data_IF_988411096554
#
_entry.id   IF_988411096554
#
_cell.length_a   1.000
_cell.length_b   1.000
_cell.length_c   1.000
_cell.angle_alpha   90.00
_cell.angle_beta   90.00
_cell.angle_gamma   90.00
#
_symmetry.space_group_name_H-M   'P 1'
#
loop_
_entity.id
_entity.type
_entity.pdbx_description
1 polymer ?
#
# COMPACT_ATOMS: atom_id res chain seq x y z
N UNK A 1 10.80 14.94 13.97
CA UNK A 1 9.86 15.32 13.25
C UNK A 1 8.41 16.09 14.04
N UNK A 2 7.73 17.23 13.51
CA UNK A 2 6.57 17.23 14.03
C UNK A 2 5.48 16.96 13.48
N UNK A 3 4.44 16.33 14.21
CA UNK A 3 3.25 15.68 13.88
C UNK A 3 2.57 16.52 12.60
N UNK A 4 2.47 17.79 11.85
CA UNK A 4 2.41 18.05 10.87
C UNK A 4 3.07 17.43 9.91
N UNK A 5 4.63 17.59 9.76
CA UNK A 5 5.45 16.81 9.05
C UNK A 5 5.43 14.99 8.70
N UNK A 6 4.88 14.75 9.65
CA UNK A 6 4.75 13.28 9.43
C UNK A 6 3.61 13.24 8.24
N UNK A 7 2.13 13.93 8.81
CA UNK A 7 0.85 13.71 7.97
C UNK A 7 1.12 14.22 6.86
N UNK A 8 2.25 14.75 6.54
CA UNK A 8 2.56 15.65 4.73
C UNK A 8 3.09 14.31 4.59
N UNK A 9 4.11 13.33 5.03
CA UNK A 9 5.15 12.28 4.16
C UNK A 9 3.70 11.15 4.45
N UNK A 10 2.84 10.88 5.07
CA UNK A 10 1.95 10.10 4.79
C UNK A 10 0.85 10.11 3.83
N UNK A 11 0.62 11.53 3.16
CA UNK A 11 0.03 12.11 2.29
C UNK A 11 0.74 11.75 1.17
N UNK A 12 2.07 12.22 0.77
CA UNK A 12 2.89 11.92 -0.19
C UNK A 12 3.30 10.14 -0.26
N UNK A 13 3.75 9.76 0.59
CA UNK A 13 3.57 8.13 0.29
C UNK A 13 2.11 7.10 -0.08
N UNK A 14 0.86 7.93 0.51
CA UNK A 14 -0.24 7.33 -0.04
C UNK A 14 -0.44 7.37 -1.47
N UNK A 15 -0.28 8.74 -1.72
CA UNK A 15 -0.33 9.29 -2.95
C UNK A 15 0.69 8.27 -3.83
N UNK A 16 1.68 8.21 -3.94
CA UNK A 16 2.53 7.39 -4.91
C UNK A 16 2.50 5.89 -5.01
N UNK A 17 2.40 5.19 -3.77
CA UNK A 17 1.59 3.81 -3.55
C UNK A 17 -0.07 3.75 -3.74
N UNK A 18 -0.35 4.48 -3.72
CA UNK A 18 -1.91 4.47 -4.23
C UNK A 18 -1.67 4.47 -6.28
N UNK A 19 -0.88 5.23 -6.68
CA UNK A 19 -0.77 5.43 -8.48
C UNK A 19 -0.26 4.17 -8.82
N UNK A 20 0.91 3.71 -7.96
CA UNK A 20 1.67 2.57 -8.58
C UNK A 20 0.71 1.33 -8.23
N UNK A 21 0.07 1.34 -7.32
CA UNK A 21 -0.96 -0.29 -7.12
C UNK A 21 -2.45 0.27 -8.07
N UNK A 22 -2.73 1.21 -7.90
CA UNK A 22 -4.22 1.04 -9.24
C UNK A 22 -3.63 1.00 -10.75
N UNK A 23 -2.12 1.31 -11.16
CA UNK A 23 -1.75 1.30 -12.26
C UNK A 23 -1.31 -0.69 -12.36
N UNK A 24 -0.85 -0.78 -11.09
CA UNK A 24 -0.90 -2.37 -11.65
C UNK A 24 -2.17 -3.29 -11.49
N UNK A 25 -3.32 -3.05 -10.59
CA UNK A 25 -4.23 -3.59 -10.85
C UNK A 25 -5.37 -3.76 -11.85
N UNK A 26 -5.32 -2.00 -12.04
CA UNK A 26 -6.26 -1.86 -13.75
C UNK A 26 -5.57 -2.46 -14.87
N UNK A 27 -4.21 -2.61 -14.85
CA UNK A 27 -3.27 -3.33 -16.03
C UNK A 27 -4.03 -4.89 -15.58
N UNK A 28 -3.82 -5.29 -14.67
CA UNK A 28 -3.62 -6.61 -14.55
C UNK A 28 -5.00 -7.90 -14.33
N UNK A 29 -6.42 -6.89 -13.61
CA UNK A 29 -7.43 -7.18 -13.50
C UNK A 29 -8.69 -6.75 -13.92
N UNK A 30 -8.36 -5.71 -15.13
CA UNK A 30 -9.35 -4.61 -15.27
C UNK A 30 -11.28 -4.71 -14.76
N UNK A 31 -11.46 -6.60 -15.57
CA UNK A 31 -12.88 -6.41 -15.19
C UNK A 31 -13.65 -6.90 -13.89
N UNK A 32 -12.45 -7.38 -13.03
CA UNK A 32 -12.87 -7.58 -11.42
C UNK A 32 -12.52 -6.85 -10.53
N UNK A 33 -11.37 -5.84 -10.88
CA UNK A 33 -11.12 -4.34 -9.65
C UNK A 33 -12.43 -3.61 -9.93
N UNK A 34 -12.45 -3.69 -8.18
CA UNK A 34 -13.99 -2.28 -8.30
C UNK A 34 -13.21 -0.73 -7.97
N UNK A 35 -12.28 -0.76 -6.68
CA UNK A 35 -11.27 0.10 -6.42
C UNK A 35 -10.27 0.05 -5.32
N UNK A 36 -9.35 0.83 -5.26
CA UNK A 36 -8.23 0.13 -3.94
C UNK A 36 -8.47 1.77 -3.21
N UNK A 37 -7.96 1.24 -1.89
CA UNK A 37 -7.31 1.58 -1.03
C UNK A 37 -6.37 1.82 0.16
N UNK A 38 -5.94 2.62 -0.51
CA UNK A 38 -4.36 3.08 0.25
C UNK A 38 -4.27 3.59 1.45
N UNK A 39 -3.79 2.97 2.61
CA UNK A 39 -3.34 4.35 4.15
C UNK A 39 -2.26 4.20 4.50
N UNK A 40 -1.84 5.45 4.88
CA UNK A 40 -0.18 5.24 5.91
C UNK A 40 -0.71 5.86 7.35
N UNK A 41 -0.85 4.19 8.31
CA UNK A 41 -1.29 4.64 9.99
C UNK A 41 0.02 4.62 10.64
N UNK A 42 -0.42 5.50 12.41
CA UNK A 42 1.00 5.69 12.79
C UNK A 42 1.14 6.70 13.11
N UNK A 43 1.62 7.16 14.45
CA UNK A 43 1.54 8.07 14.94
C UNK A 43 3.45 8.68 15.07
N UNK A 44 4.34 8.32 14.43
CA UNK A 44 5.58 8.58 13.86
C UNK A 44 5.99 8.27 13.21
N UNK A 45 7.41 8.72 12.21
CA UNK A 45 7.93 8.16 11.17
C UNK A 45 8.63 6.39 11.34
N UNK A 46 8.93 6.04 12.62
CA UNK A 46 9.40 5.00 12.74
C UNK A 46 7.93 3.97 13.11
N UNK A 47 7.32 4.20 13.47
CA UNK A 47 6.26 3.24 13.38
C UNK A 47 4.99 4.00 12.22
N UNK A 48 5.34 4.28 11.14
CA UNK A 48 4.62 4.25 10.23
C UNK A 48 4.19 2.76 9.34
N UNK A 49 2.98 2.28 9.43
CA UNK A 49 2.25 0.82 8.26
C UNK A 49 1.56 1.30 7.45
N UNK A 50 1.61 0.97 6.28
CA UNK A 50 1.06 0.89 5.38
C UNK A 50 0.02 -0.21 4.64
N UNK A 51 -0.94 0.00 4.46
CA UNK A 51 -2.01 -1.01 4.19
C UNK A 51 -2.89 -0.47 3.13
N UNK A 52 -3.11 -1.69 2.16
CA UNK A 52 -3.20 -1.61 0.49
C UNK A 52 -5.17 -2.51 0.50
N UNK A 53 -5.81 -1.73 0.51
CA UNK A 53 -7.06 -3.14 0.43
C UNK A 53 -7.72 -2.69 -1.00
N UNK A 54 -7.80 -4.41 -1.84
CA UNK A 54 -8.20 -4.56 -2.49
C UNK A 54 -9.50 -5.13 -3.08
N UNK A 55 -10.51 -4.01 -3.86
CA UNK A 55 -12.33 -4.41 -3.37
C UNK A 55 -12.80 -5.07 -4.82
N UNK A 56 -13.04 -6.15 -4.79
CA UNK A 56 -12.95 -6.59 -6.39
C UNK A 56 -14.76 -7.96 -6.21
N UNK A 57 -14.72 -7.90 -7.53
CA UNK A 57 -15.88 -8.80 -7.96
C UNK A 57 -16.51 -9.92 -7.92
N UNK A 58 -14.98 -10.57 -8.55
CA UNK A 58 -14.27 -11.89 -8.72
C UNK A 58 -13.45 -12.59 -8.60
N UNK A 59 -12.65 -13.89 -8.97
CA UNK A 59 -11.16 -14.13 -8.35
C UNK A 59 -10.17 -13.16 -9.02
N UNK A 60 -9.39 -12.65 -8.25
CA UNK A 60 -8.02 -12.41 -8.62
C UNK A 60 -6.95 -13.75 -8.39
N UNK A 61 -6.31 -13.74 -9.47
CA UNK A 61 -4.83 -14.88 -9.44
C UNK A 61 -3.89 -14.09 -8.34
N UNK A 62 -3.37 -15.59 -7.86
CA UNK A 62 -2.87 -15.50 -6.72
C UNK A 62 -1.40 -14.97 -7.82
N UNK A 63 -0.83 -14.60 -8.80
CA UNK A 63 0.35 -13.95 -9.74
C UNK A 63 -0.37 -12.41 -9.19
N UNK A 64 -1.40 -11.75 -9.13
CA UNK A 64 -1.39 -10.34 -9.18
C UNK A 64 -1.17 -10.16 -7.72
N UNK A 65 -1.61 -10.78 -7.30
CA UNK A 65 -1.33 -10.35 -5.80
C UNK A 65 0.24 -10.48 -5.42
N UNK A 66 0.83 -11.00 -5.84
CA UNK A 66 2.27 -11.56 -5.83
C UNK A 66 2.90 -10.13 -6.42
N UNK A 67 2.45 -10.06 -7.45
CA UNK A 67 3.17 -8.25 -8.12
C UNK A 67 2.90 -7.45 -6.89
N UNK A 68 1.46 -6.99 -6.68
CA UNK A 68 1.36 -6.09 -5.69
C UNK A 68 2.37 -6.17 -4.25
N UNK A 69 2.70 -7.58 -3.82
CA UNK A 69 3.77 -7.87 -2.74
C UNK A 69 4.75 -7.11 -3.17
N UNK A 70 5.45 -7.49 -4.26
CA UNK A 70 6.83 -7.21 -5.07
C UNK A 70 6.97 -5.55 -5.00
N UNK A 71 5.96 -5.03 -5.36
CA UNK A 71 5.75 -3.58 -5.32
C UNK A 71 5.99 -3.06 -3.76
N UNK A 72 5.20 -3.08 -3.31
CA UNK A 72 5.11 -3.06 -1.62
C UNK A 72 6.27 -3.08 -0.91
N UNK A 73 7.08 -4.43 -1.39
CA UNK A 73 8.30 -4.74 -0.96
C UNK A 73 9.84 -3.23 -0.72
N UNK A 74 9.54 -2.40 -1.95
CA UNK A 74 10.12 -1.11 -1.80
C UNK A 74 9.70 -0.01 -0.77
N UNK A 75 8.75 -0.72 0.02
CA UNK A 75 8.33 0.16 1.32
C UNK A 75 8.32 -0.72 2.44
N UNK A 76 8.04 -1.48 2.37
CA UNK A 76 8.16 -2.32 3.85
C UNK A 76 8.38 -3.94 3.38
N UNK A 77 9.98 -4.55 4.38
CA UNK A 77 10.47 -5.95 4.54
C UNK A 77 9.70 -6.77 4.98
N UNK A 78 8.57 -6.79 5.07
CA UNK A 78 7.34 -7.55 6.17
C UNK A 78 5.93 -7.28 5.89
N UNK A 79 5.66 -7.82 4.58
CA UNK A 79 4.59 -8.16 4.19
C UNK A 79 3.42 -9.20 4.87
N UNK A 80 2.05 -8.73 5.39
CA UNK A 80 1.17 -9.63 5.54
C UNK A 80 -0.41 -9.21 5.11
N UNK A 81 -0.92 -10.67 4.30
CA UNK A 81 -1.81 -11.25 3.38
C UNK A 81 -3.15 -11.46 4.28
N UNK A 82 -3.84 -10.53 4.40
CA UNK A 82 -5.16 -10.63 5.49
C UNK A 82 -6.38 -11.09 4.38
N UNK A 83 -7.42 -11.54 4.84
CA UNK A 83 -9.14 -11.69 3.82
C UNK A 83 -9.79 -12.04 5.10
N UNK A 84 -10.93 -11.43 4.35
CA UNK A 84 -11.46 -10.30 4.34
C UNK A 84 -12.01 -9.58 5.00
N UNK A 85 -12.17 -8.09 6.03
CA UNK A 85 -13.17 -7.84 6.35
C UNK A 85 -13.97 -6.56 5.32
N UNK A 86 -15.02 -7.03 4.60
CA UNK A 86 -16.56 -6.75 3.72
C UNK A 86 -15.61 -6.83 2.09
N UNK A 87 -15.46 -8.13 1.64
CA UNK A 87 -15.05 -8.32 0.09
C UNK A 87 -13.70 -7.63 -0.36
N UNK A 88 -12.82 -7.43 0.60
CA UNK A 88 -11.34 -6.97 0.13
C UNK A 88 -10.43 -7.89 0.61
N UNK A 89 -9.25 -8.04 -0.01
CA UNK A 89 -7.80 -8.61 0.09
C UNK A 89 -7.45 -7.38 1.08
N UNK A 90 -6.59 -7.52 1.96
CA UNK A 90 -5.63 -6.51 2.16
C UNK A 90 -4.40 -6.79 2.03
N UNK A 91 -3.66 -6.29 1.78
CA UNK A 91 -1.94 -6.39 2.35
C UNK A 91 -1.43 -5.34 3.00
N UNK A 92 -0.46 -5.45 4.50
CA UNK A 92 -0.10 -4.76 5.09
C UNK A 92 1.49 -4.85 5.76
N UNK A 93 1.77 -3.92 6.10
CA UNK A 93 3.04 -3.88 6.35
C UNK A 93 3.84 -3.13 7.26
N UNK A 94 4.72 -2.74 8.12
CA UNK A 94 5.34 -1.63 8.42
C UNK A 94 6.28 -1.00 7.54
N UNK A 95 6.21 0.25 7.35
CA UNK A 95 7.11 1.10 6.49
C UNK A 95 8.49 1.28 6.70
N UNK A 96 9.76 0.61 6.04
CA UNK A 96 10.87 0.85 6.37
C UNK A 96 11.88 2.15 6.33
N UNK A 97 12.60 2.40 7.46
CA UNK A 97 13.19 3.49 7.78
C UNK A 97 13.75 4.04 6.50
N UNK A 98 14.93 3.01 5.36
CA UNK A 98 15.05 3.45 4.20
C UNK A 98 14.20 3.88 2.98
N UNK A 99 13.01 3.67 2.98
CA UNK A 99 12.08 4.22 2.38
C UNK A 99 11.46 5.53 2.95
N UNK A 100 11.68 6.10 3.63
CA UNK A 100 10.88 7.08 4.90
C UNK A 100 12.03 8.01 3.96
N UNK A 101 13.35 7.97 4.29
CA UNK A 101 14.71 8.90 3.43
C UNK A 101 14.29 8.82 1.97
N UNK A 102 14.77 8.22 1.49
CA UNK A 102 13.86 8.21 -0.04
C UNK A 102 13.02 9.35 -0.58
N UNK A 103 11.80 9.41 0.43
CA UNK A 103 10.57 10.49 0.08
C UNK A 103 10.89 11.79 0.62
N UNK A 104 11.91 11.57 1.59
CA UNK A 104 12.18 13.12 2.23
C UNK A 104 12.93 13.72 1.33
N UNK A 105 14.06 13.18 0.29
CA UNK A 105 14.66 13.68 -0.48
C UNK A 105 14.14 14.43 -2.11
N UNK A 106 12.62 13.50 -2.15
CA UNK A 106 12.24 14.09 -3.63
C UNK A 106 10.90 15.13 -2.85
#
# INVERSE_FOLDING_TARGET
>A
MRESEVEVLKSKLQRMIKMEVDNLLKSSIPNVLKFTRVGITGSSPTSLTVYVKIFHSGKVPVSTLFRVVELLKKYSRELYIDSPHAGAIRISGPISRDSLTKVQLS
#
